data_IF_760182092646
#
_entry.id   IF_760182092646
#
_cell.length_a   1.000
_cell.length_b   1.000
_cell.length_c   1.000
_cell.angle_alpha   90.00
_cell.angle_beta   90.00
_cell.angle_gamma   90.00
#
_symmetry.space_group_name_H-M   'P 1'
#
loop_
_entity.id
_entity.type
_entity.pdbx_description
1 polymer ?
#
# COMPACT_ATOMS: atom_id res chain seq x y z
N UNK A 1 -33.44 17.53 25.43
CA UNK A 1 -33.06 16.38 24.96
C UNK A 1 -32.05 15.84 23.71
N UNK A 2 -30.58 15.98 24.22
CA UNK A 2 -29.72 16.17 23.24
C UNK A 2 -29.44 15.26 22.52
N UNK A 3 -29.84 14.83 21.23
CA UNK A 3 -29.80 14.08 20.40
C UNK A 3 -28.16 14.03 20.19
N UNK A 4 -27.40 12.91 20.48
CA UNK A 4 -25.96 12.30 20.74
C UNK A 4 -26.30 11.28 19.50
N UNK A 5 -26.16 12.03 18.08
CA UNK A 5 -25.74 10.96 17.41
C UNK A 5 -24.80 9.88 17.17
N UNK A 6 -24.57 9.08 17.05
CA UNK A 6 -23.47 8.09 17.41
C UNK A 6 -22.48 8.47 16.04
N UNK A 7 -21.64 8.55 16.55
CA UNK A 7 -19.87 9.64 15.94
C UNK A 7 -19.57 8.49 15.22
N UNK A 8 -18.57 8.71 13.93
CA UNK A 8 -18.18 7.77 12.93
C UNK A 8 -17.22 6.66 13.37
N UNK A 9 -16.14 6.82 14.98
CA UNK A 9 -15.43 6.16 15.52
C UNK A 9 -16.37 5.10 16.57
N UNK A 10 -17.35 5.37 17.32
CA UNK A 10 -18.33 4.43 17.36
C UNK A 10 -19.18 3.99 16.59
N UNK A 11 -19.52 4.17 15.54
CA UNK A 11 -20.11 3.12 14.08
C UNK A 11 -18.72 2.11 14.21
N UNK A 12 -17.57 2.27 14.01
CA UNK A 12 -16.19 1.89 13.44
C UNK A 12 -15.85 1.04 14.61
N UNK A 13 -15.97 0.96 16.38
CA UNK A 13 -15.34 0.26 16.99
C UNK A 13 -16.53 -0.68 17.03
N UNK A 14 -17.76 -0.41 16.75
CA UNK A 14 -19.39 -1.36 16.79
C UNK A 14 -19.00 -2.41 15.44
N UNK A 15 -18.71 -1.49 14.67
CA UNK A 15 -18.57 -2.97 13.42
C UNK A 15 -17.60 -3.68 13.31
N UNK A 16 -15.75 -3.28 13.96
CA UNK A 16 -14.71 -4.03 14.07
C UNK A 16 -15.59 -5.01 15.31
N UNK A 17 -16.04 -4.63 16.38
CA UNK A 17 -16.57 -5.76 17.66
C UNK A 17 -17.52 -6.68 17.04
N UNK A 18 -18.22 -6.47 16.06
CA UNK A 18 -18.99 -7.63 15.29
C UNK A 18 -18.12 -8.37 14.40
N UNK A 19 -17.18 -7.95 13.92
CA UNK A 19 -16.12 -8.84 12.90
C UNK A 19 -15.32 -9.28 13.90
N UNK A 20 -15.09 -8.84 14.96
CA UNK A 20 -14.10 -10.00 15.37
C UNK A 20 -15.18 -11.01 16.04
N UNK A 21 -16.24 -10.89 16.67
CA UNK A 21 -17.19 -12.09 16.77
C UNK A 21 -17.38 -12.87 16.42
N UNK A 22 -17.01 -13.06 14.92
CA UNK A 22 -16.85 -14.17 13.45
C UNK A 22 -15.65 -14.36 13.74
N UNK A 23 -14.53 -14.50 14.03
CA UNK A 23 -13.27 -15.13 14.42
C UNK A 23 -13.13 -16.32 15.37
N UNK A 24 -12.32 -17.30 14.74
CA UNK A 24 -11.63 -17.54 13.69
C UNK A 24 -12.60 -17.73 12.65
N UNK A 25 -12.09 -17.27 11.11
CA UNK A 25 -12.42 -17.05 9.88
C UNK A 25 -12.17 -19.06 9.44
N UNK A 26 -12.39 -19.30 8.52
CA UNK A 26 -11.86 -20.53 7.67
C UNK A 26 -10.76 -19.82 6.93
N UNK A 27 -9.62 -20.81 6.86
CA UNK A 27 -8.46 -20.79 5.89
C UNK A 27 -9.01 -20.34 4.33
N UNK A 28 -10.23 -21.12 3.88
CA UNK A 28 -10.70 -20.14 2.65
C UNK A 28 -10.76 -19.22 2.34
N UNK A 29 -11.98 -18.92 3.56
CA UNK A 29 -12.60 -17.01 3.72
C UNK A 29 -11.34 -16.25 3.78
N UNK A 30 -10.18 -16.86 4.58
CA UNK A 30 -9.13 -15.46 4.71
C UNK A 30 -8.80 -15.70 3.98
N UNK A 31 -8.15 -16.92 2.82
CA UNK A 31 -7.55 -16.58 1.80
C UNK A 31 -7.49 -15.60 0.62
N UNK A 32 -9.47 -15.99 0.79
CA UNK A 32 -10.38 -15.04 -0.76
C UNK A 32 -10.17 -13.81 0.15
N UNK A 33 -10.34 -13.43 1.12
CA UNK A 33 -10.66 -12.05 1.89
C UNK A 33 -8.64 -11.32 1.48
N UNK A 34 -8.16 -11.96 1.98
CA UNK A 34 -5.90 -11.64 1.93
C UNK A 34 -5.99 -11.06 0.47
N UNK A 35 -6.61 -12.30 -0.70
CA UNK A 35 -5.82 -12.35 -2.32
C UNK A 35 -7.20 -10.85 -2.44
N UNK A 36 -8.42 -10.30 -2.10
CA UNK A 36 -8.87 -9.61 -2.46
C UNK A 36 -8.09 -7.99 -2.20
N UNK A 37 -7.91 -8.00 -0.47
CA UNK A 37 -7.17 -7.30 -0.29
C UNK A 37 -5.89 -6.78 -1.11
N UNK A 38 -5.29 -7.57 -0.89
CA UNK A 38 -3.74 -7.31 -1.88
C UNK A 38 -3.89 -7.05 -3.10
N UNK A 39 -4.70 -7.23 -3.49
CA UNK A 39 -5.10 -6.77 -5.40
C UNK A 39 -5.70 -5.82 -5.35
N UNK A 40 -6.76 -5.65 -4.57
CA UNK A 40 -7.80 -3.73 -4.52
C UNK A 40 -6.32 -3.09 -4.06
N UNK A 41 -5.76 -3.08 -2.67
CA UNK A 41 -5.18 -2.08 -2.41
C UNK A 41 -3.72 -1.70 -3.16
N UNK A 42 -3.32 -2.45 -3.70
CA UNK A 42 -2.03 -2.32 -4.71
C UNK A 42 -2.82 -1.30 -5.80
N UNK A 43 -3.74 -2.04 -6.24
CA UNK A 43 -4.81 -0.94 -7.35
C UNK A 43 -4.71 0.30 -7.24
N UNK A 44 -5.72 0.30 -5.89
CA UNK A 44 -6.25 2.09 -5.45
C UNK A 44 -5.03 2.96 -5.01
N UNK A 45 -3.76 2.21 -4.23
CA UNK A 45 -2.65 3.25 -3.67
C UNK A 45 -2.27 3.55 -4.99
N UNK A 46 -1.73 2.55 -5.90
CA UNK A 46 -0.91 3.07 -6.89
C UNK A 46 -1.80 4.32 -7.65
N UNK A 47 -3.08 4.05 -8.00
CA UNK A 47 -4.30 4.82 -8.85
C UNK A 47 -4.17 6.26 -8.24
N UNK A 48 -4.31 6.21 -6.64
CA UNK A 48 -4.60 7.67 -6.12
C UNK A 48 -2.95 8.38 -6.72
N UNK A 49 -2.07 8.23 -6.80
CA UNK A 49 -0.50 8.73 -7.23
C UNK A 49 -0.73 8.70 -8.66
N UNK A 50 -1.95 8.28 -9.23
CA UNK A 50 -1.20 8.44 -10.78
C UNK A 50 -1.41 7.51 -12.02
N UNK A 51 -0.95 6.14 -11.28
CA UNK A 51 -0.52 4.98 -12.17
C UNK A 51 -1.68 4.61 -12.90
N UNK A 52 -1.68 4.06 -14.25
CA UNK A 52 -2.97 3.69 -15.26
C UNK A 52 -3.02 2.52 -15.24
N UNK A 53 -2.49 1.59 -14.55
CA UNK A 53 -2.60 0.43 -15.09
C UNK A 53 -3.97 0.22 -14.07
N UNK A 54 -5.30 -0.64 -14.97
CA UNK A 54 -6.89 -0.87 -14.44
C UNK A 54 -6.62 -2.17 -13.45
N UNK A 55 -7.39 -2.09 -13.00
CA UNK A 55 -7.66 -3.38 -11.51
C UNK A 55 -7.28 -4.95 -12.46
N UNK A 56 -7.51 -5.16 -13.93
CA UNK A 56 -7.40 -6.39 -14.47
C UNK A 56 -6.30 -6.38 -14.94
N UNK A 57 -5.44 -5.11 -15.51
CA UNK A 57 -3.88 -5.43 -15.30
C UNK A 57 -3.11 -5.75 -14.37
N UNK A 58 -3.55 -4.67 -13.08
CA UNK A 58 -2.66 -5.07 -11.69
C UNK A 58 -3.19 -6.62 -11.20
N UNK A 59 -4.15 -7.19 -11.71
CA UNK A 59 -4.35 -8.44 -11.20
C UNK A 59 -3.32 -9.23 -11.83
N UNK A 60 -3.35 -9.46 -13.39
CA UNK A 60 -3.04 -10.19 -14.29
C UNK A 60 -1.20 -9.61 -14.15
N UNK A 61 -0.89 -8.51 -13.29
CA UNK A 61 0.92 -8.38 -13.42
C UNK A 61 0.81 -9.62 -11.80
N UNK A 62 0.45 -9.04 -10.70
CA UNK A 62 0.21 -9.46 -9.33
C UNK A 62 0.47 -11.42 -9.61
N UNK A 63 -0.98 -11.58 -10.09
CA UNK A 63 -0.67 -13.34 -10.10
C UNK A 63 0.02 -13.93 -11.28
N UNK A 64 0.10 -13.35 -12.27
CA UNK A 64 1.15 -13.89 -13.19
C UNK A 64 1.90 -13.40 -14.07
N UNK A 65 2.34 -12.17 -12.81
CA UNK A 65 4.17 -11.27 -13.48
C UNK A 65 3.44 -11.19 -15.55
N UNK A 66 2.33 -11.01 -15.97
CA UNK A 66 2.19 -10.08 -17.26
C UNK A 66 1.61 -9.00 -17.43
N UNK A 67 2.63 -8.46 -17.86
CA UNK A 67 2.77 -6.86 -18.09
C UNK A 67 1.96 -6.41 -19.25
N UNK A 68 1.28 -5.24 -18.86
CA UNK A 68 0.03 -4.26 -19.83
C UNK A 68 0.55 -3.20 -21.29
N UNK A 69 0.21 -4.22 -21.93
CA UNK A 69 0.55 -3.28 -23.15
C UNK A 69 0.44 -1.88 -23.28
N UNK A 70 1.37 -1.09 -23.81
CA UNK A 70 1.34 0.20 -23.99
C UNK A 70 1.31 1.06 -22.28
N UNK A 71 1.62 0.52 -21.62
CA UNK A 71 2.09 1.45 -20.59
C UNK A 71 3.12 1.27 -20.40
N UNK A 72 3.22 2.35 -19.18
CA UNK A 72 4.66 2.96 -18.50
C UNK A 72 5.04 1.43 -17.72
N UNK A 73 6.61 1.46 -18.30
CA UNK A 73 7.05 0.49 -17.12
C UNK A 73 7.27 0.91 -15.62
N UNK A 74 7.45 2.17 -15.39
CA UNK A 74 7.09 2.53 -13.80
C UNK A 74 5.81 2.35 -13.52
N UNK A 75 4.75 2.36 -13.92
CA UNK A 75 3.63 1.77 -13.73
C UNK A 75 3.56 0.42 -12.81
N UNK A 76 3.99 -0.62 -13.45
CA UNK A 76 4.60 -1.91 -13.39
C UNK A 76 5.61 -2.28 -11.90
N UNK A 77 6.18 -1.50 -12.15
CA UNK A 77 7.40 -1.38 -10.95
C UNK A 77 6.60 -0.67 -9.64
N UNK A 78 5.75 0.11 -9.39
CA UNK A 78 4.97 0.96 -8.68
C UNK A 78 4.58 0.13 -7.71
N UNK A 79 3.83 -0.57 -8.71
CA UNK A 79 2.82 -1.55 -8.49
C UNK A 79 3.48 -3.22 -7.73
N UNK A 80 4.33 -3.55 -7.99
CA UNK A 80 5.47 -4.85 -7.58
C UNK A 80 6.11 -4.19 -6.44
N UNK A 81 6.76 -2.74 -6.23
CA UNK A 81 7.38 -2.27 -5.17
C UNK A 81 6.18 -2.19 -3.79
N UNK A 82 4.84 -1.62 -4.21
CA UNK A 82 3.85 -1.75 -3.39
C UNK A 82 3.73 -3.13 -2.76
N UNK A 83 3.30 -3.99 -3.33
CA UNK A 83 3.13 -5.52 -3.03
C UNK A 83 4.21 -5.96 -2.43
N UNK A 84 5.69 -5.92 -2.02
CA UNK A 84 6.63 -6.31 -1.77
C UNK A 84 6.52 -5.64 -0.24
N UNK A 85 6.18 -4.00 -0.61
CA UNK A 85 6.12 -3.19 0.44
C UNK A 85 5.21 -3.89 1.44
N UNK A 86 4.04 -3.97 1.22
CA UNK A 86 2.84 -4.24 2.14
C UNK A 86 3.28 -6.29 3.14
N UNK A 87 4.04 -7.19 1.76
CA UNK A 87 4.47 -8.23 2.28
C UNK A 87 5.67 -8.34 3.78
N UNK A 88 6.41 -7.34 3.53
CA UNK A 88 7.42 -7.04 3.98
C UNK A 88 6.78 -5.97 5.63
N UNK A 89 6.01 -5.22 5.49
CA UNK A 89 5.08 -5.47 6.83
C UNK A 89 4.20 -6.35 7.57
N UNK A 90 3.65 -7.01 6.95
CA UNK A 90 2.99 -8.51 7.45
C UNK A 90 4.11 -9.28 7.86
N UNK A 91 4.87 -9.22 7.34
CA UNK A 91 6.47 -10.33 7.99
C UNK A 91 6.58 -9.83 9.51
N UNK A 92 7.25 -8.41 9.16
CA UNK A 92 7.34 -7.63 10.25
C UNK A 92 6.48 -7.86 11.94
N UNK A 93 5.19 -8.19 11.12
CA UNK A 93 4.13 -7.69 12.41
C UNK A 93 4.25 -9.44 13.18
N UNK A 94 3.93 -10.62 12.14
CA UNK A 94 3.97 -11.69 12.29
C UNK A 94 5.62 -11.82 13.10
N UNK A 95 6.90 -11.34 13.13
CA UNK A 95 7.59 -11.66 14.02
C UNK A 95 7.79 -10.37 15.17
N UNK A 96 6.66 -9.41 14.73
CA UNK A 96 6.15 -8.46 16.71
C UNK A 96 7.75 -7.77 16.82
N UNK A 97 8.09 -7.10 15.10
CA UNK A 97 9.45 -6.21 14.93
C UNK A 97 8.85 -4.97 15.25
N UNK A 98 9.43 -4.06 16.12
CA UNK A 98 9.48 -2.71 16.56
C UNK A 98 9.30 -1.78 15.36
N UNK A 99 8.29 -1.62 15.30
CA UNK A 99 8.13 0.19 14.54
C UNK A 99 9.26 0.93 14.74
N UNK A 100 10.27 1.42 14.10
CA UNK A 100 11.39 2.65 14.16
C UNK A 100 11.71 3.01 13.05
N UNK A 101 12.83 3.79 13.07
CA UNK A 101 13.10 4.42 11.70
C UNK A 101 13.57 4.06 10.51
N UNK A 102 14.61 2.71 10.60
CA UNK A 102 15.27 2.45 9.86
C UNK A 102 14.18 1.35 8.90
N UNK A 103 13.72 0.58 9.71
CA UNK A 103 12.09 0.04 9.14
C UNK A 103 11.59 1.07 8.21
N UNK A 104 11.03 1.75 8.63
CA UNK A 104 10.22 2.94 7.53
C UNK A 104 11.56 3.29 6.39
N UNK A 105 12.49 3.75 6.62
CA UNK A 105 13.69 4.37 5.47
C UNK A 105 13.91 2.68 4.07
N UNK A 106 13.73 1.70 5.69
CA UNK A 106 13.83 0.19 4.54
C UNK A 106 12.10 0.90 3.41
N UNK A 107 11.40 0.22 4.12
CA UNK A 107 9.91 0.22 3.51
C UNK A 107 10.00 1.27 2.50
N UNK A 108 10.65 2.14 2.66
CA UNK A 108 10.10 3.22 1.39
C UNK A 108 11.15 3.09 -0.34
N UNK A 109 12.43 2.55 0.55
CA UNK A 109 13.34 1.97 -0.68
C UNK A 109 12.73 0.69 -1.37
N UNK A 110 11.78 -0.42 -0.74
CA UNK A 110 11.08 -1.18 -1.08
C UNK A 110 10.06 -1.44 -2.29
N UNK A 111 9.41 0.17 -1.70
CA UNK A 111 8.60 0.85 -2.15
C UNK A 111 8.50 1.01 -3.64
N UNK A 112 9.78 2.28 -3.72
CA UNK A 112 10.08 2.78 -4.81
C UNK A 112 11.40 2.46 -5.24
N UNK A 113 11.26 1.57 -6.47
CA UNK A 113 12.14 0.40 -7.42
C UNK A 113 13.33 1.32 -8.45
N UNK A 114 13.03 2.73 -8.67
CA UNK A 114 13.99 3.58 -9.03
C UNK A 114 14.27 4.85 -8.82
N UNK A 115 14.84 5.51 -9.10
CA UNK A 115 15.32 6.47 -8.05
C UNK A 115 14.31 8.18 -8.53
N UNK A 116 14.12 9.01 -8.06
CA UNK A 116 12.99 10.08 -8.28
C UNK A 116 13.66 11.46 -8.01
N UNK A 117 13.07 12.38 -8.43
CA UNK A 117 13.59 13.38 -7.83
C UNK A 117 12.52 14.20 -7.11
N UNK A 118 13.23 15.09 -6.27
CA UNK A 118 12.24 15.56 -5.44
C UNK A 118 12.17 16.96 -5.45
N UNK A 119 11.61 18.39 -5.26
CA UNK A 119 11.79 19.46 -5.51
C UNK A 119 12.95 19.95 -4.02
N UNK A 120 13.93 21.20 -4.11
CA UNK A 120 15.06 20.86 -3.34
C UNK A 120 14.91 22.40 -3.29
N UNK A 121 15.53 23.04 -2.00
CA UNK A 121 16.25 24.43 -2.24
C UNK A 121 17.71 24.21 -1.94
N UNK A 122 18.40 25.30 -2.38
CA UNK A 122 19.59 25.62 -2.67
C UNK A 122 20.29 26.22 -1.31
N UNK A 123 21.52 26.11 -0.62
CA UNK A 123 21.63 27.46 0.54
C UNK A 123 21.26 28.81 0.33
N UNK A 124 21.07 29.38 -0.75
CA UNK A 124 21.08 30.57 -1.19
C UNK A 124 19.47 30.60 -1.30
N UNK A 125 18.48 28.88 -0.96
CA UNK A 125 17.03 29.51 -1.39
C UNK A 125 16.41 29.50 -2.61
N UNK A 126 17.47 29.22 -3.47
CA UNK A 126 17.00 28.58 -5.30
C UNK A 126 16.53 27.58 -5.25
N UNK A 127 15.26 27.57 -5.96
CA UNK A 127 14.43 26.44 -6.27
C UNK A 127 15.54 25.02 -7.15
N UNK A 128 15.83 24.25 -6.94
CA UNK A 128 15.94 22.82 -7.66
C UNK A 128 15.78 21.57 -7.56
N UNK A 129 15.98 20.60 -7.89
CA UNK A 129 16.11 19.39 -8.20
C UNK A 129 16.89 18.08 -7.26
N UNK A 130 16.56 17.63 -6.76
CA UNK A 130 17.47 16.49 -5.31
C UNK A 130 16.99 15.63 -6.41
N UNK A 131 18.06 14.62 -6.64
CA UNK A 131 17.63 12.89 -7.14
C UNK A 131 17.76 12.01 -6.09
N UNK A 132 16.56 11.33 -5.25
CA UNK A 132 16.83 10.51 -4.70
C UNK A 132 17.04 9.19 -5.17
N UNK A 133 18.35 8.67 -4.51
CA UNK A 133 18.92 7.15 -5.15
C UNK A 133 18.42 6.25 -4.12
N UNK A 134 17.83 5.20 -4.79
CA UNK A 134 17.33 4.39 -3.46
C UNK A 134 18.43 3.12 -3.10
#
# INVERSE_FOLDING_TARGET
MSNSGSTIIEEIDRLKGELDKLRPLSADVVGRIEQKLRLESNYHSNAIEGNSLTLGETRSLILHGLTAHGKPMRDHLDIEGHDEAVKAIEDAVKRDEELNEVFIRNLHRVLLKEPYEIDAMTPDGQPTRRVITI
#
